data_IF_093217914877
#
_entry.id   IF_093217914877
#
_cell.length_a   1.000
_cell.length_b   1.000
_cell.length_c   1.000
_cell.angle_alpha   90.00
_cell.angle_beta   90.00
_cell.angle_gamma   90.00
#
_symmetry.space_group_name_H-M   'P 1'
#
loop_
_entity.id
_entity.type
_entity.pdbx_description
1 polymer ?
#
# COMPACT_ATOMS: atom_id res chain seq x y z
N UNK A 1 -4.61 1.60 28.16
CA UNK A 1 -4.22 0.39 26.91
C UNK A 1 -4.31 -0.97 27.53
N UNK A 2 -5.22 -1.66 26.67
CA UNK A 2 -5.92 -3.00 27.74
C UNK A 2 -4.56 -4.09 26.58
N UNK A 3 -4.62 -4.93 27.51
CA UNK A 3 -3.84 -6.13 26.86
C UNK A 3 -4.18 -6.50 25.82
N UNK A 4 -5.73 -6.56 25.46
CA UNK A 4 -6.37 -6.98 24.07
C UNK A 4 -5.17 -6.11 22.80
N UNK A 5 -5.16 -4.99 22.91
CA UNK A 5 -4.68 -3.69 22.10
C UNK A 5 -2.90 -4.37 21.41
N UNK A 6 -2.19 -4.66 22.92
CA UNK A 6 -0.86 -5.07 22.46
C UNK A 6 -1.22 -6.53 21.73
N UNK A 7 -1.75 -7.47 21.97
CA UNK A 7 -1.75 -8.63 21.47
C UNK A 7 -2.31 -8.41 19.73
N UNK A 8 -3.40 -7.78 19.60
CA UNK A 8 -4.30 -7.22 18.19
C UNK A 8 -2.99 -6.59 17.43
N UNK A 9 -1.75 -5.54 17.63
CA UNK A 9 -1.15 -4.63 16.77
C UNK A 9 0.67 -5.89 16.65
N UNK A 10 0.38 -6.70 17.89
CA UNK A 10 1.60 -8.01 17.77
C UNK A 10 1.24 -9.26 16.23
N UNK A 11 0.01 -9.39 16.52
CA UNK A 11 -0.03 -10.06 15.52
C UNK A 11 -0.39 -9.62 13.69
N UNK A 12 -0.72 -7.87 13.94
CA UNK A 12 -0.97 -7.23 12.29
C UNK A 12 0.44 -7.33 11.82
N UNK A 13 1.56 -6.79 12.21
CA UNK A 13 2.67 -7.07 11.62
C UNK A 13 3.33 -7.72 11.05
N UNK A 14 2.70 -9.43 12.29
CA UNK A 14 3.36 -10.64 11.65
C UNK A 14 2.14 -11.04 10.39
N UNK A 15 1.16 -10.35 10.10
CA UNK A 15 0.62 -11.14 8.75
C UNK A 15 1.31 -10.84 6.98
N UNK A 16 1.84 -9.88 7.07
CA UNK A 16 2.50 -9.11 5.80
C UNK A 16 3.98 -10.40 5.50
N UNK A 17 4.44 -9.77 6.52
CA UNK A 17 5.48 -10.85 7.20
C UNK A 17 5.16 -12.27 6.31
N UNK A 18 4.09 -12.16 7.08
CA UNK A 18 4.03 -14.16 6.87
C UNK A 18 3.45 -14.46 5.62
N UNK A 19 3.02 -13.89 5.04
CA UNK A 19 2.40 -13.81 3.45
C UNK A 19 4.34 -13.84 2.61
N UNK A 20 4.77 -12.62 3.01
CA UNK A 20 6.02 -13.16 2.05
C UNK A 20 6.80 -14.16 2.09
N UNK A 21 7.01 -14.59 3.81
CA UNK A 21 7.88 -15.79 3.69
C UNK A 21 6.92 -17.22 3.34
N UNK A 22 5.65 -17.89 3.53
CA UNK A 22 4.69 -17.87 2.97
C UNK A 22 4.74 -18.64 1.26
N UNK A 23 4.90 -17.60 0.47
CA UNK A 23 4.85 -17.22 -0.77
C UNK A 23 6.69 -17.77 -1.14
N UNK A 24 7.69 -16.94 -0.51
CA UNK A 24 9.11 -17.31 -0.73
C UNK A 24 9.35 -19.05 -0.26
N UNK A 25 8.92 -19.93 0.35
CA UNK A 25 8.36 -21.17 0.76
C UNK A 25 7.94 -22.20 -0.37
N UNK A 26 6.72 -21.59 -0.75
CA UNK A 26 5.98 -22.01 -1.99
C UNK A 26 7.19 -21.74 -3.36
N UNK A 27 7.73 -20.44 -3.20
CA UNK A 27 8.73 -20.42 -4.79
C UNK A 27 10.30 -21.21 -4.63
N UNK A 28 10.50 -21.79 -3.27
CA UNK A 28 11.23 -22.73 -3.28
C UNK A 28 11.03 -24.12 -3.52
N UNK A 29 9.93 -24.38 -3.27
CA UNK A 29 9.22 -25.98 -3.05
C UNK A 29 8.82 -26.01 -4.87
N UNK A 30 8.15 -25.34 -5.12
CA UNK A 30 8.52 -25.12 -7.05
C UNK A 30 9.81 -25.61 -7.65
N UNK A 31 10.33 -24.56 -7.32
CA UNK A 31 12.40 -24.81 -7.45
C UNK A 31 12.83 -26.50 -7.24
N UNK A 32 12.58 -26.88 -6.39
CA UNK A 32 12.64 -28.12 -5.51
C UNK A 32 12.20 -29.68 -6.43
N UNK A 33 11.10 -29.44 -6.43
CA UNK A 33 10.25 -29.59 -7.38
C UNK A 33 10.82 -30.06 -9.15
N UNK A 34 10.97 -28.87 -9.32
CA UNK A 34 11.57 -29.08 -10.85
C UNK A 34 12.84 -29.90 -10.77
N UNK A 35 13.58 -29.58 -9.86
CA UNK A 35 15.05 -30.42 -9.68
C UNK A 35 15.06 -31.71 -9.30
N UNK A 36 14.29 -32.19 -8.79
CA UNK A 36 13.67 -33.63 -8.45
C UNK A 36 13.35 -34.60 -9.40
N UNK A 37 12.68 -33.79 -10.30
CA UNK A 37 11.39 -34.22 -12.17
C UNK A 37 12.97 -34.18 -13.04
N UNK A 38 13.88 -33.86 -12.95
CA UNK A 38 14.98 -33.93 -13.57
C UNK A 38 16.10 -34.37 -13.01
N UNK A 39 15.85 -35.49 -11.96
CA UNK A 39 17.20 -36.13 -11.32
C UNK A 39 16.91 -37.38 -12.09
N UNK A 40 18.12 -38.00 -12.30
CA UNK A 40 18.28 -39.74 -12.11
C UNK A 40 17.69 -40.43 -11.23
N UNK A 41 16.77 -40.22 -10.72
CA UNK A 41 16.33 -41.23 -9.40
C UNK A 41 15.37 -42.76 -10.18
N UNK A 42 16.00 -43.65 -9.16
CA UNK A 42 14.57 -44.64 -9.44
C UNK A 42 13.13 -44.23 -9.28
N UNK A 43 12.33 -44.61 -10.05
CA UNK A 43 11.00 -44.16 -10.71
C UNK A 43 9.95 -43.99 -9.59
N UNK A 44 10.09 -45.22 -8.31
CA UNK A 44 9.45 -45.35 -7.21
C UNK A 44 9.92 -44.56 -6.19
N UNK A 45 10.95 -44.05 -6.60
CA UNK A 45 11.66 -42.98 -5.41
C UNK A 45 11.04 -41.60 -5.64
N UNK A 46 11.91 -41.52 -7.11
CA UNK A 46 11.33 -39.91 -7.67
C UNK A 46 9.52 -39.45 -7.43
N UNK A 47 8.38 -40.96 -7.89
CA UNK A 47 7.22 -40.51 -7.04
C UNK A 47 7.19 -40.58 -5.96
N UNK A 48 7.43 -40.95 -5.27
CA UNK A 48 7.58 -40.70 -3.50
C UNK A 48 7.76 -39.13 -3.52
N UNK A 49 8.95 -38.88 -3.47
CA UNK A 49 9.89 -37.48 -3.31
C UNK A 49 8.65 -36.26 -3.74
N UNK A 50 8.16 -36.91 -5.67
CA UNK A 50 7.35 -35.77 -5.83
C UNK A 50 6.02 -35.72 -4.77
N UNK A 51 5.03 -37.00 -4.59
CA UNK A 51 4.29 -36.63 -3.70
C UNK A 51 4.13 -35.81 -2.62
N UNK A 52 5.66 -35.76 -2.03
CA UNK A 52 5.33 -35.16 -0.34
C UNK A 52 5.79 -33.55 -1.19
N UNK A 53 6.80 -33.12 -1.58
CA UNK A 53 6.63 -31.97 -2.27
C UNK A 53 5.30 -31.51 -2.87
N UNK A 54 4.45 -32.22 -3.94
CA UNK A 54 3.29 -31.61 -3.87
C UNK A 54 2.77 -31.39 -3.14
N UNK A 55 2.24 -32.35 -1.94
CA UNK A 55 1.45 -31.87 -0.60
C UNK A 55 1.75 -30.65 0.27
N UNK A 56 3.06 -30.35 -0.07
CA UNK A 56 3.58 -29.43 0.96
C UNK A 56 3.54 -27.82 -0.30
N UNK A 57 3.69 -28.17 -1.26
CA UNK A 57 2.85 -27.02 -2.79
C UNK A 57 1.57 -26.59 -1.97
N UNK A 58 0.78 -27.92 -2.18
CA UNK A 58 -0.60 -27.60 -1.85
C UNK A 58 -1.01 -26.70 -0.39
N UNK A 59 -0.42 -27.28 0.80
CA UNK A 59 -1.07 -26.68 2.07
C UNK A 59 -0.17 -25.37 2.52
N UNK A 60 0.93 -24.65 1.66
CA UNK A 60 1.32 -23.87 1.23
C UNK A 60 0.42 -22.58 0.38
N UNK A 61 -0.44 -23.52 -0.33
CA UNK A 61 -1.02 -22.24 -1.38
C UNK A 61 -2.30 -22.09 -0.67
N UNK A 62 -2.86 -23.24 0.16
CA UNK A 62 -3.80 -23.19 1.15
C UNK A 62 -3.74 -22.49 2.24
N UNK A 63 -2.74 -21.97 3.32
CA UNK A 63 -2.38 -20.88 3.59
C UNK A 63 -2.31 -19.22 3.15
N UNK A 64 -1.72 -19.18 1.84
CA UNK A 64 -1.22 -18.51 1.06
C UNK A 64 -3.06 -17.63 0.79
N UNK A 65 -3.84 -18.72 0.47
CA UNK A 65 -5.35 -18.24 0.14
C UNK A 65 -6.24 -18.09 1.30
N UNK A 66 -5.71 -18.52 2.66
CA UNK A 66 -6.90 -18.07 3.61
C UNK A 66 -5.71 -16.50 4.39
N UNK A 67 -4.72 -16.62 4.15
CA UNK A 67 -3.65 -15.01 4.61
C UNK A 67 -4.86 -14.12 3.14
N UNK A 68 -4.95 -14.25 2.02
CA UNK A 68 -5.27 -13.29 0.81
C UNK A 68 -6.77 -13.08 1.21
N UNK A 69 -7.97 -14.04 1.83
CA UNK A 69 -9.09 -13.69 1.33
C UNK A 69 -9.32 -12.70 2.33
N UNK A 70 -8.64 -12.90 3.66
CA UNK A 70 -8.60 -11.27 4.14
C UNK A 70 -8.56 -10.10 3.95
N UNK A 71 -7.51 -9.99 3.20
CA UNK A 71 -6.77 -8.91 1.59
C UNK A 71 -7.97 -8.62 0.76
N UNK A 72 -8.76 -9.59 0.31
CA UNK A 72 -9.33 -8.98 -0.54
C UNK A 72 -11.00 -8.66 -0.07
N UNK A 73 -11.35 -9.24 1.11
CA UNK A 73 -12.42 -8.59 1.90
C UNK A 73 -12.62 -7.52 2.16
N UNK A 74 -10.84 -6.66 2.90
CA UNK A 74 -10.48 -5.06 2.94
C UNK A 74 -10.82 -4.45 1.40
N UNK A 75 -10.06 -4.86 0.49
CA UNK A 75 -10.06 -4.39 -0.83
C UNK A 75 -11.28 -4.41 -1.24
N UNK A 76 -12.08 -5.21 -0.85
CA UNK A 76 -13.43 -5.33 -1.94
C UNK A 76 -14.41 -4.48 -0.67
N UNK A 77 -14.07 -4.16 0.69
CA UNK A 77 -14.77 -3.14 0.99
C UNK A 77 -14.27 -1.76 0.73
N UNK A 78 -13.30 -1.20 0.12
CA UNK A 78 -12.93 -0.21 -0.50
C UNK A 78 -13.24 0.35 -1.41
N UNK A 79 -13.30 -0.82 -2.42
CA UNK A 79 -13.99 -0.41 -4.06
C UNK A 79 -15.03 -0.41 -3.60
N UNK A 80 -16.09 -0.72 -2.73
CA UNK A 80 -17.94 -1.04 -2.61
C UNK A 80 -18.06 0.76 -2.55
N UNK A 81 -18.98 1.08 -3.53
CA UNK A 81 -19.92 2.27 -3.94
C UNK A 81 -20.39 3.28 -2.65
N UNK A 82 -21.12 2.28 -1.57
CA UNK A 82 -21.49 2.09 -0.57
C UNK A 82 -20.46 2.46 1.09
N UNK A 83 -18.73 1.98 0.70
CA UNK A 83 -18.33 2.39 1.95
C UNK A 83 -18.23 4.07 2.43
N UNK A 84 -18.26 3.93 3.77
CA UNK A 84 -18.10 4.71 4.57
C UNK A 84 -17.17 5.61 4.96
N UNK A 85 -16.72 7.07 5.40
CA UNK A 85 -15.95 7.74 5.49
C UNK A 85 -14.94 7.18 6.84
N UNK A 86 -15.93 6.75 7.45
CA UNK A 86 -15.22 6.27 9.30
C UNK A 86 -14.75 4.30 8.90
N UNK A 87 -14.80 4.05 7.64
CA UNK A 87 -14.54 3.29 7.45
C UNK A 87 -13.13 2.88 7.02
N UNK A 88 -13.22 4.01 5.86
CA UNK A 88 -11.83 4.41 5.43
C UNK A 88 -11.07 4.92 6.61
N UNK A 89 -11.20 5.85 7.26
CA UNK A 89 -10.22 6.44 8.60
C UNK A 89 -9.67 4.85 9.23
N UNK A 90 -10.90 4.09 10.02
CA UNK A 90 -10.12 3.07 10.75
C UNK A 90 -9.34 1.81 9.48
N UNK A 91 -9.90 1.03 8.71
CA UNK A 91 -8.52 0.93 7.76
C UNK A 91 -7.63 1.49 7.69
N UNK A 92 -7.51 2.81 7.21
CA UNK A 92 -5.87 3.75 7.19
C UNK A 92 -5.55 3.31 8.49
N UNK A 93 -5.88 3.57 9.66
CA UNK A 93 -4.87 3.51 10.81
C UNK A 93 -5.07 1.77 11.21
N UNK A 94 -5.44 1.13 11.02
CA UNK A 94 -5.40 -0.60 10.93
C UNK A 94 -4.13 -1.00 10.35
N UNK A 95 -4.45 -0.56 9.26
CA UNK A 95 -3.82 -1.12 7.66
C UNK A 95 -1.65 -1.06 8.09
N UNK A 96 -1.14 -1.92 8.12
CA UNK A 96 0.76 -1.80 8.50
C UNK A 96 0.60 -0.74 7.34
N UNK A 97 1.89 0.42 7.83
CA UNK A 97 2.74 1.07 6.95
C UNK A 97 3.20 -0.04 5.35
N UNK A 98 3.38 -0.88 5.74
CA UNK A 98 3.78 -1.54 4.51
C UNK A 98 2.63 -2.14 3.67
N UNK A 99 1.74 -2.01 3.78
CA UNK A 99 0.54 -2.16 3.16
C UNK A 99 -0.19 -0.88 1.94
N UNK A 100 1.11 -0.69 1.18
CA UNK A 100 0.86 0.21 0.27
C UNK A 100 -0.14 0.00 -0.64
N UNK A 101 -0.39 -1.35 -1.16
CA UNK A 101 -1.50 -1.06 -2.05
C UNK A 101 -3.26 -0.84 -1.19
N UNK A 102 -3.35 -1.05 -0.44
CA UNK A 102 -5.07 -1.01 0.28
C UNK A 102 -4.65 0.71 0.76
N UNK A 103 -3.39 1.33 1.41
CA UNK A 103 -3.30 2.70 1.77
C UNK A 103 -3.06 3.57 0.80
N UNK A 104 -3.15 3.15 -0.63
CA UNK A 104 -3.02 3.85 -1.66
C UNK A 104 -4.50 4.21 -2.52
N UNK A 105 -5.08 2.78 -2.33
CA UNK A 105 -6.86 2.90 -2.78
C UNK A 105 -7.62 3.57 -1.59
N UNK A 106 -7.39 4.03 -0.65
CA UNK A 106 -8.13 4.48 0.47
C UNK A 106 -7.56 5.81 0.13
N UNK A 107 -6.10 6.61 0.16
CA UNK A 107 -6.10 7.75 -0.67
C UNK A 107 -6.27 8.21 -1.64
N UNK A 108 -7.13 6.83 -2.92
CA UNK A 108 -7.40 7.70 -3.95
C UNK A 108 -9.23 7.75 -4.02
N UNK A 109 -9.77 6.99 -3.01
CA UNK A 109 -11.08 6.70 -2.38
C UNK A 109 -11.62 7.80 -2.43
N UNK A 110 -12.71 8.57 -3.33
CA UNK A 110 -13.56 9.92 -3.48
C UNK A 110 -14.66 10.22 -2.30
N UNK A 111 -14.75 9.53 -1.20
CA UNK A 111 -15.08 9.79 -0.32
C UNK A 111 -14.60 9.30 1.11
N UNK A 112 -12.93 9.51 1.05
CA UNK A 112 -12.04 9.93 1.83
C UNK A 112 -12.21 10.92 2.89
N UNK A 113 -11.76 10.67 4.38
CA UNK A 113 -12.08 12.48 4.72
C UNK A 113 -10.81 13.10 4.80
N UNK A 114 -10.81 14.16 4.90
CA UNK A 114 -9.94 14.66 5.07
C UNK A 114 -8.48 14.79 6.43
N UNK A 115 -9.47 14.11 7.26
CA UNK A 115 -8.57 13.50 8.46
C UNK A 115 -8.27 12.59 8.01
N UNK A 116 -8.60 11.66 7.24
CA UNK A 116 -7.77 10.60 6.49
C UNK A 116 -6.17 10.64 5.91
N UNK A 117 -7.26 11.91 4.88
CA UNK A 117 -5.53 12.23 4.24
C UNK A 117 -4.88 13.00 5.29
N UNK A 118 -4.68 13.89 6.19
CA UNK A 118 -4.27 14.27 6.51
C UNK A 118 -3.44 13.44 7.64
N UNK A 119 -3.52 12.29 8.46
CA UNK A 119 -3.07 10.97 8.66
C UNK A 119 -2.12 10.47 7.13
N UNK A 120 -2.60 9.83 6.37
CA UNK A 120 -2.20 9.22 5.28
C UNK A 120 -0.68 10.36 4.84
N UNK A 121 -0.96 11.84 4.78
CA UNK A 121 -0.15 12.67 4.49
C UNK A 121 1.49 12.61 4.94
N UNK A 122 1.49 11.83 5.85
CA UNK A 122 2.80 11.64 6.74
C UNK A 122 3.86 10.20 6.07
N UNK A 123 2.84 9.54 4.96
CA UNK A 123 3.15 8.12 4.73
C UNK A 123 4.38 8.53 3.91
N UNK A 124 5.71 7.02 4.23
CA UNK A 124 6.59 7.10 3.51
C UNK A 124 6.75 7.38 2.14
N UNK A 125 5.88 6.63 1.89
CA UNK A 125 5.33 5.88 0.04
C UNK A 125 4.95 7.30 -0.75
N UNK A 126 6.03 8.42 -1.06
CA UNK A 126 5.66 9.64 -1.94
C UNK A 126 4.22 9.12 -2.99
N UNK A 127 4.09 8.21 -3.64
CA UNK A 127 3.01 7.91 -4.70
C UNK A 127 1.29 8.00 -3.58
N UNK A 128 1.68 7.63 -2.45
CA UNK A 128 0.62 8.20 -1.60
C UNK A 128 0.28 9.43 -0.98
N UNK A 129 1.48 10.19 -0.75
CA UNK A 129 1.07 11.92 -0.76
C UNK A 129 0.96 12.72 -1.87
N UNK A 130 1.59 11.99 -3.02
CA UNK A 130 1.25 12.50 -4.17
C UNK A 130 -0.48 12.38 -4.75
N UNK A 131 -1.48 11.44 -4.11
CA UNK A 131 -2.28 11.58 -4.57
C UNK A 131 -3.55 12.37 -3.45
N UNK A 132 -2.83 12.42 -2.13
CA UNK A 132 -3.13 13.25 -1.17
C UNK A 132 -3.47 14.59 -1.68
N UNK A 133 -1.73 15.17 -2.20
CA UNK A 133 -1.60 16.20 -2.66
C UNK A 133 -2.81 17.23 -3.74
N UNK A 134 -2.82 15.96 -4.92
CA UNK A 134 -3.76 15.64 -5.44
C UNK A 134 -5.68 16.00 -5.48
N UNK A 135 -5.94 15.25 -3.96
CA UNK A 135 -7.30 15.23 -3.56
C UNK A 135 -8.07 16.69 -3.14
N UNK A 136 -9.00 16.30 -3.55
CA UNK A 136 -9.92 17.15 -3.71
C UNK A 136 -10.87 17.28 -2.06
N UNK A 137 -10.88 16.54 -1.42
CA UNK A 137 -10.95 16.10 0.00
C UNK A 137 -9.53 16.85 1.14
N UNK A 138 -8.74 17.24 0.70
CA UNK A 138 -7.59 17.26 1.37
C UNK A 138 -7.86 18.73 2.00
N UNK A 139 -7.53 19.32 3.24
CA UNK A 139 -7.63 20.26 3.75
C UNK A 139 -6.69 21.27 3.55
N UNK A 140 -6.93 22.27 4.04
CA UNK A 140 -5.57 23.77 4.15
C UNK A 140 -4.12 23.18 4.39
N UNK A 141 -4.07 22.59 5.68
CA UNK A 141 -3.10 22.01 6.49
C UNK A 141 -2.20 21.34 5.99
N UNK A 142 -3.09 20.31 5.40
CA UNK A 142 -1.94 19.23 4.76
C UNK A 142 -1.74 19.52 3.69
N UNK A 143 -2.35 20.36 2.94
CA UNK A 143 -1.46 20.94 1.61
C UNK A 143 -0.90 21.74 1.89
N UNK A 144 -0.73 22.44 2.48
CA UNK A 144 0.68 23.67 3.03
C UNK A 144 1.60 22.69 3.92
N UNK A 145 0.87 21.80 4.29
CA UNK A 145 2.67 20.50 4.65
C UNK A 145 3.04 20.13 3.47
N UNK A 146 2.34 19.52 2.82
CA UNK A 146 2.99 18.60 1.21
C UNK A 146 3.37 19.66 0.31
N UNK A 147 3.35 20.96 0.31
CA UNK A 147 4.11 22.04 -0.46
C UNK A 147 5.38 22.06 -0.02
N UNK A 148 5.58 21.80 1.26
CA UNK A 148 6.83 21.82 1.74
C UNK A 148 7.54 20.66 1.85
N UNK A 149 6.76 19.40 1.61
CA UNK A 149 7.64 18.37 1.32
C UNK A 149 9.35 18.03 0.37
N UNK A 150 10.03 17.76 1.12
CA UNK A 150 11.69 17.77 1.02
C UNK A 150 11.77 16.40 0.10
N UNK A 151 11.35 15.19 0.16
CA UNK A 151 11.72 13.76 0.11
C UNK A 151 11.17 13.88 -1.31
N UNK A 152 10.05 14.52 -1.97
CA UNK A 152 9.76 14.44 -2.85
C UNK A 152 8.88 16.25 -3.14
N UNK A 153 9.37 16.79 -5.32
CA UNK A 153 8.83 17.99 -5.43
C UNK A 153 7.10 18.64 -5.23
N UNK A 154 6.59 18.23 -4.18
CA UNK A 154 5.08 17.89 -4.17
C UNK A 154 3.66 19.54 -4.77
N UNK A 155 4.91 20.56 -4.03
CA UNK A 155 4.11 21.94 -4.50
C UNK A 155 3.70 22.05 -5.66
N UNK A 156 4.28 21.38 -6.76
CA UNK A 156 3.33 21.85 -7.99
C UNK A 156 1.91 20.96 -8.02
N UNK A 157 1.97 20.09 -7.90
CA UNK A 157 0.13 19.27 -7.40
C UNK A 157 -0.43 20.43 -6.42
N UNK A 158 0.33 20.79 -5.55
CA UNK A 158 -0.41 21.98 -4.69
C UNK A 158 -1.18 23.02 -4.99
N UNK A 159 -0.69 23.20 -5.79
CA UNK A 159 -0.63 24.63 -7.03
C UNK A 159 -1.95 24.74 -7.37
N UNK A 160 -2.09 23.48 -7.97
CA UNK A 160 -3.04 23.12 -8.58
C UNK A 160 -4.43 22.77 -8.00
N UNK A 161 -4.21 22.43 -6.61
CA UNK A 161 -5.40 22.03 -5.57
C UNK A 161 -6.52 23.34 -5.35
N UNK A 162 -7.55 23.19 -5.57
CA UNK A 162 -8.92 23.98 -4.87
C UNK A 162 -8.82 24.07 -4.04
N UNK A 163 -8.38 23.34 -2.60
CA UNK A 163 -8.82 23.45 -1.44
C UNK A 163 -6.95 24.16 -1.03
N UNK A 164 -5.77 24.52 -1.21
CA UNK A 164 -4.73 25.10 -1.09
C UNK A 164 -4.82 26.49 -0.86
N UNK A 165 -4.69 27.14 0.48
CA UNK A 165 -4.59 28.06 0.46
C UNK A 165 -4.81 29.29 -0.53
N UNK A 166 -4.75 30.59 -1.07
CA UNK A 166 -5.71 31.09 -2.51
C UNK A 166 -4.22 31.92 -2.49
N UNK A 167 -3.39 32.53 -1.10
CA UNK A 167 -2.16 32.58 -1.00
C UNK A 167 -0.82 32.20 -1.55
N UNK A 168 -1.30 30.62 -0.94
CA UNK A 168 -0.36 29.69 -1.15
C UNK A 168 -0.05 29.40 -2.57
N UNK A 169 -1.50 29.21 -3.16
CA UNK A 169 -1.40 28.58 -4.80
C UNK A 169 -0.90 29.52 -5.66
N UNK A 170 -1.39 30.84 -4.97
CA UNK A 170 -0.40 31.90 -6.18
C UNK A 170 0.77 32.16 -6.05
N UNK A 171 1.53 32.00 -4.77
CA UNK A 171 2.74 32.17 -4.38
C UNK A 171 3.70 30.77 -5.26
N UNK A 172 3.06 29.42 -5.07
CA UNK A 172 3.79 28.60 -6.08
C UNK A 172 3.24 28.65 -7.54
N UNK A 173 1.75 29.21 -7.76
CA UNK A 173 1.96 29.64 -9.39
C UNK A 173 3.23 30.32 -9.94
N UNK A 174 3.55 31.57 -9.22
CA UNK A 174 4.51 32.26 -9.59
C UNK A 174 5.92 31.28 -9.53
N UNK A 175 6.18 30.86 -8.79
CA UNK A 175 7.30 29.97 -8.95
C UNK A 175 7.25 28.93 -9.69
N UNK A 176 6.26 28.63 -10.10
CA UNK A 176 6.16 27.30 -11.61
C UNK A 176 6.27 28.65 -12.90
N UNK A 177 5.89 29.75 -13.23
CA UNK A 177 6.11 30.60 -14.06
C UNK A 177 7.66 30.80 -14.36
N UNK A 178 7.91 31.31 -13.25
CA UNK A 178 9.69 31.61 -13.12
C UNK A 178 10.34 30.71 -13.25
N UNK A 179 10.58 29.39 -13.32
CA UNK A 179 10.87 28.33 -13.83
C UNK A 179 10.99 27.94 -14.76
N UNK A 180 9.55 27.95 -15.94
CA UNK A 180 9.65 28.18 -17.01
C UNK A 180 10.20 29.36 -17.79
N UNK A 181 10.25 30.22 -17.12
CA UNK A 181 10.97 31.37 -18.41
C UNK A 181 12.42 30.96 -17.83
N UNK A 182 13.13 30.36 -17.00
CA UNK A 182 14.35 30.23 -17.19
C UNK A 182 14.65 29.00 -17.98
N UNK A 183 13.74 27.64 -18.09
CA UNK A 183 14.04 26.84 -19.27
C UNK A 183 13.84 27.23 -20.90
N UNK A 184 13.21 28.15 -20.66
CA UNK A 184 13.14 29.04 -22.52
C UNK A 184 14.40 29.56 -22.73
N UNK A 185 15.21 30.12 -21.46
CA UNK A 185 16.62 31.03 -22.06
C UNK A 185 17.68 30.10 -21.98
N UNK A 186 17.83 28.83 -22.07
CA UNK A 186 18.79 27.87 -21.90
C UNK A 186 18.94 27.35 -23.46
#
# INVERSE_FOLDING_TARGET
MRRSDLVRNATKGKTVRTSQIVFGERQHLLRVLDSVERSALPAPRLEQERRVIEQLIHARTQELNRINAGWDEKIGFVLSAEVRPDTLDSLSRQAPKEDYYLLRLISEHPKVSAKTLGHLSHHPYSAIRENIARHPNSDAATLTRLSRDRTQPLWYLVAFNPNAPSTLRKKLQERMRRLGEKSATQ
#
